data_IF_700990962901
#
_entry.id   IF_700990962901
#
_cell.length_a   1.000
_cell.length_b   1.000
_cell.length_c   1.000
_cell.angle_alpha   90.00
_cell.angle_beta   90.00
_cell.angle_gamma   90.00
#
_symmetry.space_group_name_H-M   'P 1'
#
loop_
_entity.id
_entity.type
_entity.pdbx_description
1 polymer ?
#
# COMPACT_ATOMS: atom_id res chain seq x y z
N UNK A 1 -7.70 10.24 6.19
CA UNK A 1 -6.19 10.94 7.00
C UNK A 1 -7.06 11.87 7.78
N UNK A 2 -5.98 12.33 8.71
CA UNK A 2 -6.54 12.73 10.15
C UNK A 2 -6.41 14.42 9.65
N UNK A 3 -7.68 15.38 10.49
CA UNK A 3 -7.97 16.50 9.81
C UNK A 3 -6.81 17.14 10.32
N UNK A 4 -5.76 16.47 11.16
CA UNK A 4 -4.38 17.85 11.60
C UNK A 4 -4.03 17.09 10.51
N UNK A 5 -3.68 16.17 9.80
CA UNK A 5 -2.08 16.37 8.81
C UNK A 5 -2.47 16.95 7.43
N UNK A 6 -4.06 17.61 7.02
CA UNK A 6 -3.76 18.33 6.32
C UNK A 6 -3.85 19.97 6.91
N UNK A 7 -3.95 19.82 8.27
CA UNK A 7 -3.63 21.23 8.93
C UNK A 7 -2.32 21.71 9.18
N UNK A 8 -1.65 20.81 9.23
CA UNK A 8 0.25 21.01 9.86
C UNK A 8 0.98 20.59 8.67
N UNK A 9 0.13 19.99 6.92
CA UNK A 9 0.99 19.55 6.17
C UNK A 9 2.25 18.65 7.14
N UNK A 10 2.03 17.65 7.75
CA UNK A 10 2.98 16.84 8.58
C UNK A 10 1.94 15.46 9.03
N UNK A 11 2.47 14.42 9.35
CA UNK A 11 1.72 12.90 9.19
C UNK A 11 3.11 12.20 9.66
N UNK A 12 3.20 11.66 11.31
CA UNK A 12 4.01 10.69 11.45
C UNK A 12 4.53 9.65 9.93
N UNK A 13 5.89 9.02 9.68
CA UNK A 13 6.69 8.55 9.46
C UNK A 13 5.74 7.00 8.36
N UNK A 14 5.36 6.28 10.03
CA UNK A 14 4.28 4.42 9.85
C UNK A 14 3.12 5.84 9.02
N UNK A 15 2.55 6.51 9.51
CA UNK A 15 1.50 7.01 8.98
C UNK A 15 1.37 6.72 7.09
N UNK A 16 2.21 8.01 6.60
CA UNK A 16 2.64 8.25 5.34
C UNK A 16 3.21 6.85 4.94
N UNK A 17 3.94 5.97 4.99
CA UNK A 17 4.40 4.72 4.84
C UNK A 17 3.45 3.41 4.40
N UNK A 18 2.74 3.11 5.66
CA UNK A 18 1.75 2.10 5.93
C UNK A 18 0.36 2.56 5.59
N UNK A 19 -0.22 3.72 5.45
CA UNK A 19 -1.31 4.01 4.75
C UNK A 19 -1.22 4.68 3.32
N UNK A 20 -0.62 6.22 3.59
CA UNK A 20 -0.62 6.69 2.11
C UNK A 20 0.11 5.82 0.86
N UNK A 21 1.60 5.98 1.15
CA UNK A 21 2.09 5.02 0.46
C UNK A 21 2.02 3.79 0.22
N UNK A 22 1.31 3.42 1.00
CA UNK A 22 0.53 1.67 0.78
C UNK A 22 -0.72 1.57 -0.15
N UNK A 23 -1.20 2.75 0.18
CA UNK A 23 -2.56 2.81 -1.03
C UNK A 23 -1.90 3.28 -1.93
N UNK A 24 -1.47 4.21 -2.20
CA UNK A 24 -0.98 4.78 -3.91
C UNK A 24 -0.19 3.40 -4.40
N UNK A 25 0.98 2.19 -3.65
CA UNK A 25 1.68 1.47 -4.57
C UNK A 25 0.51 0.46 -5.24
N UNK A 26 -0.28 0.30 -4.08
CA UNK A 26 -1.51 -0.73 -4.41
C UNK A 26 -2.41 -0.77 -5.17
N UNK A 27 -2.78 0.95 -5.30
CA UNK A 27 -3.69 1.28 -6.78
C UNK A 27 -2.71 1.52 -8.14
N UNK A 28 -1.62 1.37 -7.58
CA UNK A 28 -0.31 1.49 -8.86
C UNK A 28 -0.43 2.78 -9.47
N UNK A 29 -0.15 3.95 -8.70
CA UNK A 29 0.19 5.44 -8.45
C UNK A 29 1.70 4.88 -8.76
N UNK A 30 2.24 5.60 -10.37
CA UNK A 30 3.39 5.60 -10.44
C UNK A 30 4.62 6.21 -9.22
N UNK A 31 5.82 5.71 -8.96
CA UNK A 31 6.80 5.93 -8.40
C UNK A 31 6.71 7.31 -8.16
N UNK A 32 7.58 8.33 -9.16
CA UNK A 32 7.33 9.32 -10.08
C UNK A 32 6.65 10.02 -8.83
N UNK A 33 5.03 10.06 -9.37
CA UNK A 33 3.48 11.12 -8.95
C UNK A 33 3.63 10.45 -7.75
N UNK A 34 4.01 9.67 -6.71
CA UNK A 34 4.21 9.25 -5.12
C UNK A 34 4.66 10.71 -4.57
N UNK A 35 6.09 10.36 -5.54
CA UNK A 35 7.52 11.50 -5.25
C UNK A 35 6.97 12.51 -5.14
N UNK A 36 6.64 13.07 -6.35
CA UNK A 36 5.88 14.91 -6.44
C UNK A 36 5.17 14.93 -5.37
N UNK A 37 4.26 13.96 -5.58
CA UNK A 37 3.11 14.00 -3.91
C UNK A 37 3.14 14.45 -2.65
N UNK A 38 4.39 13.74 -2.39
CA UNK A 38 4.99 13.60 -0.85
C UNK A 38 5.80 15.10 -1.04
N UNK A 39 6.62 15.31 -1.59
CA UNK A 39 7.39 16.38 -1.77
C UNK A 39 6.41 17.67 -2.08
N UNK A 40 5.61 17.48 -2.56
CA UNK A 40 4.20 18.90 -2.39
C UNK A 40 3.67 18.90 -1.00
N UNK A 41 2.89 17.87 0.05
CA UNK A 41 1.86 17.79 0.37
C UNK A 41 3.14 17.86 2.02
N UNK A 42 3.81 17.86 2.44
CA UNK A 42 4.74 17.48 3.44
C UNK A 42 5.96 18.81 4.06
N UNK A 43 5.66 19.43 4.83
CA UNK A 43 6.35 20.40 5.15
C UNK A 43 8.30 20.41 5.50
N UNK A 44 8.19 19.00 5.98
CA UNK A 44 9.44 18.16 5.77
C UNK A 44 9.29 17.15 5.07
N UNK A 45 9.36 17.55 3.83
CA UNK A 45 10.17 16.84 2.80
C UNK A 45 11.23 17.53 2.24
N UNK A 46 12.25 16.71 2.01
CA UNK A 46 13.31 16.65 1.41
C UNK A 46 13.99 15.50 0.61
N UNK A 47 14.74 15.74 -0.69
CA UNK A 47 14.98 14.87 -1.32
C UNK A 47 16.08 13.49 -0.62
N UNK A 48 16.70 13.96 -0.17
CA UNK A 48 17.49 13.25 0.69
C UNK A 48 16.25 12.27 1.64
N UNK A 49 15.50 12.42 2.16
CA UNK A 49 14.24 11.54 2.76
C UNK A 49 13.49 11.31 1.82
N UNK A 50 13.20 11.41 1.00
CA UNK A 50 11.83 11.03 0.07
C UNK A 50 12.34 10.18 -0.43
N UNK A 51 13.17 10.19 -1.50
CA UNK A 51 14.25 9.12 -2.60
C UNK A 51 13.98 8.05 -2.04
N UNK A 52 14.64 7.66 -0.83
CA UNK A 52 14.51 6.05 -0.24
C UNK A 52 13.32 5.54 0.36
N UNK A 53 12.63 6.74 1.18
CA UNK A 53 11.44 6.13 1.36
C UNK A 53 10.19 6.25 0.24
N UNK A 54 10.46 6.42 -0.54
CA UNK A 54 9.33 6.64 -1.65
C UNK A 54 9.62 5.49 -2.61
N UNK A 55 10.65 5.86 -2.92
CA UNK A 55 11.46 4.69 -4.31
C UNK A 55 11.59 3.30 -3.48
N UNK A 56 12.77 3.49 -2.12
CA UNK A 56 12.83 2.22 -1.75
C UNK A 56 12.09 1.60 -0.84
N UNK A 57 10.74 2.09 0.32
CA UNK A 57 10.10 1.64 0.93
C UNK A 57 8.60 1.35 0.69
N UNK A 58 8.59 2.67 0.01
CA UNK A 58 6.67 2.92 -0.02
C UNK A 58 6.56 1.97 -1.67
N UNK A 59 7.28 2.12 -2.50
CA UNK A 59 6.84 1.92 -3.96
C UNK A 59 7.71 0.38 -4.49
N UNK A 60 8.51 0.48 -3.68
CA UNK A 60 9.84 -0.71 -3.51
C UNK A 60 10.46 -0.58 -5.50
N UNK A 61 10.53 0.63 -5.98
CA UNK A 61 11.17 0.84 -7.35
C UNK A 61 12.34 0.85 -7.73
N UNK A 62 13.00 0.52 -7.01
CA UNK A 62 14.71 0.15 -6.49
C UNK A 62 15.21 -0.99 -6.57
N UNK A 63 13.93 -2.22 -6.41
CA UNK A 63 14.16 -3.63 -6.94
C UNK A 63 14.50 -4.14 -5.63
N UNK A 64 15.02 -3.43 -4.49
CA UNK A 64 15.44 -3.94 -2.95
C UNK A 64 16.68 -3.57 -3.07
N UNK A 65 16.76 -2.20 -3.26
CA UNK A 65 18.54 -1.60 -2.74
C UNK A 65 18.45 -1.61 -1.80
N UNK A 66 17.41 -0.68 -1.33
CA UNK A 66 17.15 -0.33 -0.01
C UNK A 66 16.13 -1.13 1.02
N UNK A 67 15.23 -1.53 0.74
CA UNK A 67 14.73 -2.67 1.60
C UNK A 67 14.21 -4.45 0.92
N UNK A 68 15.04 -5.32 2.18
CA UNK A 68 14.66 -6.46 1.67
C UNK A 68 13.15 -7.18 1.05
N UNK A 69 12.04 -5.89 1.31
CA UNK A 69 10.59 -6.69 0.78
C UNK A 69 9.83 -5.06 0.36
N UNK A 70 8.74 -5.17 -0.02
CA UNK A 70 8.29 -4.13 0.11
C UNK A 70 7.56 -4.10 0.96
N UNK A 71 6.86 -2.95 1.50
CA UNK A 71 6.43 -2.12 2.80
C UNK A 71 5.06 -2.40 2.42
N UNK A 72 4.31 -3.55 2.22
CA UNK A 72 2.38 -3.43 1.93
C UNK A 72 1.70 -4.13 3.16
N UNK A 73 0.74 -3.65 2.94
CA UNK A 73 0.07 -4.17 4.26
C UNK A 73 -1.88 -4.30 4.25
N UNK A 74 -2.49 -5.24 4.15
CA UNK A 74 -3.68 -5.30 4.17
C UNK A 74 -4.36 -4.69 5.73
N UNK A 75 -5.46 -4.75 5.66
CA UNK A 75 -6.64 -4.55 6.10
C UNK A 75 -6.13 -4.70 8.28
N UNK A 76 -5.80 -6.18 8.51
CA UNK A 76 -5.19 -6.71 9.62
C UNK A 76 -4.22 -6.14 10.20
N UNK A 77 -3.36 -5.44 9.05
CA UNK A 77 -2.35 -4.58 9.74
C UNK A 77 -2.80 -3.53 10.56
N UNK A 78 -3.23 -2.39 9.96
CA UNK A 78 -4.01 -1.13 9.74
C UNK A 78 -5.05 -1.34 11.45
N UNK A 79 -5.97 -2.17 11.33
CA UNK A 79 -6.68 -2.68 12.41
C UNK A 79 -6.25 -2.90 13.52
N UNK A 80 -4.97 -3.68 13.74
CA UNK A 80 -3.89 -3.44 14.94
C UNK A 80 -3.02 -2.48 15.38
N UNK A 81 -2.98 -1.59 14.32
CA UNK A 81 -1.86 -0.61 14.58
C UNK A 81 -2.20 0.57 14.96
N UNK A 82 -3.54 0.70 14.70
CA UNK A 82 -4.57 1.52 15.16
C UNK A 82 -5.80 1.69 15.79
N UNK A 83 -6.31 2.34 15.98
CA UNK A 83 -7.73 2.61 16.56
C UNK A 83 -9.16 2.61 15.51
N UNK A 84 -8.59 1.93 14.80
CA UNK A 84 -9.91 2.20 13.51
C UNK A 84 -10.58 0.75 13.76
N UNK A 85 -11.70 1.00 13.49
CA UNK A 85 -12.90 -0.20 13.73
C UNK A 85 -13.18 -0.76 12.45
N UNK A 86 -13.48 -2.04 12.55
CA UNK A 86 -13.88 -3.16 11.15
C UNK A 86 -14.90 -2.35 10.37
N UNK A 87 -14.87 -2.19 9.31
CA UNK A 87 -15.77 -1.72 8.88
C UNK A 87 -15.69 -2.23 6.82
N UNK A 88 -16.72 -1.80 6.28
CA UNK A 88 -16.39 -1.72 4.52
C UNK A 88 -15.44 -0.92 4.05
N UNK A 89 -14.38 -0.75 4.59
CA UNK A 89 -13.21 -0.35 4.05
C UNK A 89 -12.07 -1.38 4.01
N UNK A 90 -12.30 -2.24 4.93
CA UNK A 90 -11.33 -3.92 5.31
C UNK A 90 -11.21 -4.29 3.84
N UNK A 91 -12.58 -4.58 2.90
CA UNK A 91 -12.43 -5.52 2.35
C UNK A 91 -12.07 -4.68 1.35
N UNK A 92 -12.09 -3.09 0.52
CA UNK A 92 -11.40 -2.78 -0.15
C UNK A 92 -9.68 -2.64 -0.31
N UNK A 93 -9.37 -2.70 0.97
CA UNK A 93 -8.05 -2.57 1.14
C UNK A 93 -7.19 -3.90 1.28
N UNK A 94 -7.61 -4.69 1.58
CA UNK A 94 -7.97 -6.41 1.84
C UNK A 94 -7.63 -6.54 0.11
N UNK A 95 -8.99 -6.33 -0.61
CA UNK A 95 -9.15 -6.63 -2.60
C UNK A 95 -7.66 -5.88 -3.23
N UNK A 96 -7.11 -4.48 -2.53
CA UNK A 96 -6.11 -3.87 -3.44
C UNK A 96 -4.90 -4.86 -2.72
N UNK A 97 -4.61 -5.16 -1.67
CA UNK A 97 -3.60 -5.38 -1.01
C UNK A 97 -3.35 -7.58 -2.28
N UNK A 98 -4.70 -8.41 -2.57
CA UNK A 98 -4.44 -9.64 -2.70
C UNK A 98 -4.59 -9.08 -4.44
N UNK A 99 -4.82 -8.22 -5.12
CA UNK A 99 -4.92 -7.55 -6.40
C UNK A 99 -3.43 -7.26 -6.90
N UNK A 100 -2.73 -6.70 -6.02
CA UNK A 100 -1.25 -6.24 -6.13
C UNK A 100 -0.48 -7.78 -5.68
N UNK A 101 -0.42 -8.25 -5.22
CA UNK A 101 0.03 -9.85 -4.90
C UNK A 101 -0.02 -10.56 -6.29
N UNK A 102 -1.39 -10.82 -6.77
CA UNK A 102 -1.82 -11.49 -7.96
C UNK A 102 -0.63 -10.84 -8.99
N UNK A 103 -1.05 -9.74 -9.04
CA UNK A 103 0.06 -8.85 -10.25
C UNK A 103 1.20 -9.27 -10.40
N UNK A 104 1.50 -9.34 -9.27
CA UNK A 104 2.91 -9.38 -9.19
C UNK A 104 3.78 -10.95 -8.86
N UNK A 105 2.89 -11.96 -9.27
CA UNK A 105 2.51 -13.29 -8.61
C UNK A 105 4.36 -14.08 -8.74
N UNK A 106 4.99 -13.81 -9.54
CA UNK A 106 6.70 -14.21 -10.07
C UNK A 106 7.27 -13.55 -8.69
N UNK A 107 7.31 -12.44 -8.76
CA UNK A 107 8.16 -11.66 -7.82
C UNK A 107 7.88 -12.38 -6.11
N UNK A 108 6.79 -12.17 -5.39
CA UNK A 108 6.63 -12.95 -4.37
C UNK A 108 6.97 -14.45 -4.17
N UNK A 109 7.04 -15.15 -5.90
CA UNK A 109 7.06 -16.64 -5.01
C UNK A 109 8.93 -16.70 -5.48
N UNK A 110 9.92 -15.69 -6.17
CA UNK A 110 11.35 -16.10 -6.16
C UNK A 110 11.92 -15.54 -4.74
N UNK A 111 10.88 -15.16 -3.95
CA UNK A 111 11.15 -14.79 -2.49
C UNK A 111 11.29 -15.65 -1.58
N UNK A 112 11.46 -16.67 -0.95
CA UNK A 112 11.41 -17.53 -0.23
C UNK A 112 10.28 -16.97 1.38
N UNK A 113 10.79 -15.62 1.25
CA UNK A 113 9.98 -15.13 2.79
C UNK A 113 8.68 -14.54 2.16
N UNK A 114 7.97 -14.29 1.17
CA UNK A 114 6.83 -13.54 0.38
C UNK A 114 6.33 -14.69 -0.30
N UNK A 115 6.43 -16.06 -0.64
CA UNK A 115 6.43 -17.11 -1.14
C UNK A 115 4.74 -17.44 -0.54
N UNK A 116 4.79 -17.01 0.95
CA UNK A 116 3.17 -17.61 1.83
C UNK A 116 2.49 -16.68 1.27
N UNK A 117 2.30 -15.48 1.28
CA UNK A 117 1.38 -14.55 0.42
C UNK A 117 0.75 -15.21 -0.46
N UNK A 118 1.92 -15.95 -1.69
CA UNK A 118 0.78 -16.71 -3.06
C UNK A 118 0.48 -17.71 -2.57
N UNK A 119 1.04 -18.55 -1.47
CA UNK A 119 -0.04 -19.78 -1.20
C UNK A 119 -1.32 -19.35 -0.39
N UNK A 120 -1.16 -17.78 0.77
CA UNK A 120 -2.07 -17.83 1.33
C UNK A 120 -3.12 -17.30 0.53
N UNK A 121 -2.70 -16.37 -0.84
CA UNK A 121 -4.24 -16.03 -2.06
C UNK A 121 -4.71 -17.54 -2.88
N UNK A 122 -3.79 -18.54 -3.11
CA UNK A 122 -4.59 -19.71 -3.67
C UNK A 122 -5.33 -20.28 -2.96
N UNK A 123 -4.85 -20.63 -1.37
CA UNK A 123 -6.31 -21.14 -0.82
C UNK A 123 -7.45 -20.15 0.08
N UNK A 124 -7.24 -18.88 -0.45
CA UNK A 124 -8.43 -17.79 0.06
C UNK A 124 -9.53 -18.92 -0.65
N UNK A 125 -10.79 -18.55 0.10
CA UNK A 125 -12.53 -18.86 -0.37
C UNK A 125 -12.54 -18.10 -1.74
N UNK A 126 -13.07 -18.80 -2.48
CA UNK A 126 -13.05 -17.95 -3.58
C UNK A 126 -14.30 -17.20 -3.91
N UNK A 127 -15.52 -17.17 -3.15
CA UNK A 127 -16.27 -16.29 -2.57
C UNK A 127 -15.75 -14.85 -2.13
N UNK A 128 -15.05 -15.40 -0.87
CA UNK A 128 -14.19 -14.10 -0.45
C UNK A 128 -13.30 -13.62 -1.22
N UNK A 129 -12.52 -13.93 -2.03
CA UNK A 129 -11.77 -13.43 -3.11
C UNK A 129 -12.45 -12.88 -4.02
N UNK A 130 -13.68 -13.10 -4.53
CA UNK A 130 -14.65 -12.34 -5.43
C UNK A 130 -15.25 -10.73 -4.88
N UNK A 131 -15.40 -10.90 -3.52
CA UNK A 131 -16.04 -9.95 -3.05
C UNK A 131 -15.00 -9.04 -2.89
N UNK A 132 -13.53 -8.86 -2.31
CA UNK A 132 -12.96 -8.11 -1.59
C UNK A 132 -12.21 -7.67 -3.44
N UNK A 133 -12.35 -8.42 -4.72
CA UNK A 133 -11.08 -8.00 -5.65
C UNK A 133 -12.28 -7.07 -6.42
N UNK A 134 -13.99 -7.08 -6.23
CA UNK A 134 -14.62 -6.05 -6.86
C UNK A 134 -14.50 -4.84 -6.05
N UNK A 135 -14.72 -5.42 -4.57
CA UNK A 135 -14.61 -3.61 -3.68
C UNK A 135 -13.31 -2.91 -4.28
N UNK A 136 -12.21 -3.77 -4.38
CA UNK A 136 -11.03 -3.12 -5.10
C UNK A 136 -11.18 -2.22 -5.96
N UNK A 137 -12.09 -3.26 -6.96
CA UNK A 137 -11.84 -2.69 -8.52
C UNK A 137 -13.07 -1.52 -8.65
N UNK A 138 -13.98 -1.22 -7.83
CA UNK A 138 -15.04 0.09 -7.57
C UNK A 138 -14.38 0.73 -7.27
N UNK A 139 -13.10 0.40 -6.10
CA UNK A 139 -12.42 1.96 -6.07
C UNK A 139 -11.56 2.29 -6.92
N UNK A 140 -11.12 1.57 -7.55
CA UNK A 140 -10.10 2.27 -8.33
C UNK A 140 -10.29 2.89 -9.35
N UNK A 141 -11.78 2.29 -10.05
CA UNK A 141 -12.71 3.05 -10.97
C UNK A 141 -13.13 4.28 -10.35
N UNK A 142 -13.74 5.05 -8.92
CA UNK A 142 -13.89 5.87 -9.03
C UNK A 142 -13.08 6.80 -8.52
N UNK A 143 -11.86 6.62 -8.17
CA UNK A 143 -10.78 7.72 -8.02
C UNK A 143 -9.32 7.69 -9.13
N UNK A 144 -9.60 6.81 -10.10
CA UNK A 144 -8.45 7.21 -11.27
C UNK A 144 -9.42 7.57 -12.73
N UNK A 145 -10.60 8.08 -12.63
CA UNK A 145 -11.18 8.24 -13.78
C UNK A 145 -10.86 9.96 -14.16
#
# INVERSE_FOLDING_TARGET
>A
MCSSDLKFAYSHHINRLMIIANLMNLTGIHPNEMYRWFMEMYIDAYDWVMVPNVYGMGSYADGGIFSTKPYICGSSYMLRMSNYSKGDWCDTVDGLYWRFVEKNIKFFESNPRLAVMTRSLTNMNKERKKTIFKSAEEFIERNTA
#
